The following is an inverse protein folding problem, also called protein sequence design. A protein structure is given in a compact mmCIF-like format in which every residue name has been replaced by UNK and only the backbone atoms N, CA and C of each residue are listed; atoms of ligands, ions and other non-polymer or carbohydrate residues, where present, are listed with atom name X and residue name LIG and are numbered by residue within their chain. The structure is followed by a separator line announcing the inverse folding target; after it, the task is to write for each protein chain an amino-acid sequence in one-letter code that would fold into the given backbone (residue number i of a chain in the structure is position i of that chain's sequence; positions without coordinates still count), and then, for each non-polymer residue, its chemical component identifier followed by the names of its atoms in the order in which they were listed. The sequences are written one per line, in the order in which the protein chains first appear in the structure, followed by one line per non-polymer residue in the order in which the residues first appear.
data_IF_587312747540
#
_entry.id   IF_587312747540
#
_cell.length_a   1.000
_cell.length_b   1.000
_cell.length_c   1.000
_cell.angle_alpha   90.00
_cell.angle_beta   90.00
_cell.angle_gamma   90.00
#
_symmetry.space_group_name_H-M   'P 1'
#
loop_
_entity.id
_entity.type
_entity.pdbx_description
1 polymer ?
#
# COMPACT_ATOMS: atom_id res chain seq x y z
N UNK A 1 -8.70 6.60 -35.31
CA UNK A 1 -8.10 5.86 -34.05
C UNK A 1 -7.10 6.21 -33.63
N UNK A 2 -6.25 6.62 -33.08
CA UNK A 2 -5.23 7.45 -32.59
C UNK A 2 -3.94 6.61 -32.24
N UNK A 3 -3.06 6.42 -33.06
CA UNK A 3 -1.89 5.66 -32.84
C UNK A 3 -1.17 5.84 -31.39
N UNK A 4 -1.20 7.09 -31.03
CA UNK A 4 -0.41 7.53 -29.55
C UNK A 4 -1.26 7.25 -28.72
N UNK A 5 -2.92 7.04 -28.59
CA UNK A 5 -3.44 6.51 -27.58
C UNK A 5 -3.12 5.04 -27.47
N UNK A 6 -3.17 3.98 -28.46
CA UNK A 6 -2.91 2.55 -28.35
C UNK A 6 -1.24 2.39 -27.71
N UNK A 7 -0.54 3.32 -28.13
CA UNK A 7 0.48 2.56 -27.35
C UNK A 7 1.00 3.38 -25.58
N UNK A 8 0.08 4.32 -25.32
CA UNK A 8 0.34 4.45 -24.06
C UNK A 8 -0.76 3.51 -22.96
N UNK A 9 -1.79 2.76 -23.75
CA UNK A 9 -2.82 2.00 -23.22
C UNK A 9 -1.99 0.95 -23.02
N UNK A 10 -1.00 0.35 -23.84
CA UNK A 10 -0.16 -0.85 -23.92
C UNK A 10 0.87 -0.94 -22.57
N UNK A 11 1.77 0.59 -22.15
CA UNK A 11 2.24 0.79 -21.76
C UNK A 11 1.59 0.84 -20.02
N UNK A 12 0.65 1.32 -19.68
CA UNK A 12 -0.22 1.57 -18.58
C UNK A 12 -0.90 -0.24 -18.74
N UNK A 13 -1.45 -1.07 -19.48
CA UNK A 13 -1.65 -2.27 -19.18
C UNK A 13 -0.72 -3.15 -17.77
N UNK A 14 -1.34 -3.34 -17.05
CA UNK A 14 -0.68 -4.28 -15.95
C UNK A 14 -0.07 -5.74 -16.14
N UNK A 15 1.15 -6.26 -16.49
CA UNK A 15 1.53 -7.15 -16.70
C UNK A 15 1.24 -8.35 -16.00
N UNK A 16 0.63 -8.24 -15.22
CA UNK A 16 0.39 -9.76 -13.80
C UNK A 16 -1.07 -9.87 -13.82
N UNK A 17 -2.03 -9.21 -14.55
CA UNK A 17 -3.49 -9.49 -15.15
C UNK A 17 -3.33 -9.33 -16.12
N UNK A 18 -4.85 -10.05 -16.69
CA UNK A 18 -5.59 -10.12 -17.94
C UNK A 18 -6.35 -9.29 -18.27
N UNK A 19 -6.39 -8.85 -19.67
CA UNK A 19 -6.64 -7.42 -20.52
C UNK A 19 -8.35 -7.48 -19.94
N UNK A 20 -8.74 -8.56 -19.61
CA UNK A 20 -10.42 -8.94 -19.29
C UNK A 20 -10.53 -8.50 -17.86
N UNK A 21 -9.25 -8.85 -17.29
CA UNK A 21 -9.85 -8.72 -15.85
C UNK A 21 -9.63 -7.39 -15.20
N UNK A 22 -8.71 -6.64 -16.07
CA UNK A 22 -8.05 -4.86 -15.79
C UNK A 22 -9.83 -4.55 -16.41
N UNK A 23 -10.44 -4.50 -17.78
CA UNK A 23 -11.35 -4.08 -18.34
C UNK A 23 -12.38 -4.00 -17.52
N UNK A 24 -12.58 -4.96 -16.45
CA UNK A 24 -13.72 -5.35 -15.56
C UNK A 24 -13.45 -4.45 -14.14
N UNK A 25 -12.23 -4.33 -13.42
CA UNK A 25 -11.70 -3.53 -12.81
C UNK A 25 -11.76 -2.03 -12.92
N UNK A 26 -11.46 -1.42 -14.46
CA UNK A 26 -12.01 -0.44 -14.23
C UNK A 26 -13.12 0.11 -14.89
N UNK A 27 -14.31 -1.03 -15.09
CA UNK A 27 -15.21 -0.79 -15.26
C UNK A 27 -16.31 -0.86 -14.09
N UNK A 28 -15.46 -1.33 -13.10
CA UNK A 28 -16.30 -1.04 -11.79
C UNK A 28 -15.71 0.07 -10.73
N UNK A 29 -14.70 0.59 -11.13
CA UNK A 29 -14.34 1.62 -10.55
C UNK A 29 -14.66 3.31 -11.19
N UNK A 30 -14.97 3.27 -12.41
CA UNK A 30 -15.66 3.90 -12.97
C UNK A 30 -17.41 4.57 -12.31
N UNK A 31 -17.97 2.91 -12.19
CA UNK A 31 -19.13 2.75 -11.73
C UNK A 31 -19.51 2.92 -9.99
N UNK A 32 -18.39 3.14 -9.58
CA UNK A 32 -18.27 3.20 -8.04
C UNK A 32 -18.48 4.61 -7.64
N UNK A 33 -19.61 4.93 -6.62
CA UNK A 33 -20.03 6.26 -5.68
C UNK A 33 -19.16 6.70 -4.89
N UNK A 34 -18.66 7.71 -4.97
CA UNK A 34 -17.92 8.57 -4.47
C UNK A 34 -17.40 7.92 -2.58
N UNK A 35 -18.08 7.89 -1.92
CA UNK A 35 -18.30 7.04 -0.70
C UNK A 35 -17.83 5.50 -0.70
N UNK A 36 -18.05 4.55 -1.94
CA UNK A 36 -17.51 3.29 -2.21
C UNK A 36 -15.94 3.57 -2.07
N UNK A 37 -15.88 4.54 -3.39
CA UNK A 37 -14.09 5.15 -3.89
C UNK A 37 -13.12 5.14 -2.08
N UNK A 38 -13.99 6.19 -1.19
CA UNK A 38 -13.40 6.21 -0.13
C UNK A 38 -13.71 5.06 0.83
N UNK A 39 -14.22 4.60 0.82
CA UNK A 39 -14.29 2.81 1.74
C UNK A 39 -13.05 1.71 0.98
N UNK A 40 -13.24 1.78 -0.14
CA UNK A 40 -12.22 0.91 -1.07
C UNK A 40 -10.38 1.51 -0.62
N UNK A 41 -10.92 3.06 -0.47
CA UNK A 41 -9.05 3.29 -0.20
C UNK A 41 -8.86 3.31 1.66
N UNK A 42 -9.94 3.32 2.38
CA UNK A 42 -9.69 2.78 3.71
C UNK A 42 -8.88 1.87 3.83
N UNK A 43 -9.92 0.74 3.20
CA UNK A 43 -9.53 -0.86 3.29
C UNK A 43 -8.36 -1.38 2.73
N UNK A 44 -7.98 -0.57 1.96
CA UNK A 44 -6.71 -0.28 0.87
C UNK A 44 -5.51 -0.46 1.81
N UNK A 45 -5.60 0.99 2.47
CA UNK A 45 -4.58 1.67 3.48
C UNK A 45 -4.69 -0.18 4.78
N UNK A 46 -5.43 0.07 4.96
CA UNK A 46 -5.58 -1.14 6.25
C UNK A 46 -4.78 -2.44 6.02
N UNK A 47 -5.15 -2.81 4.83
CA UNK A 47 -4.32 -4.24 4.29
C UNK A 47 -3.41 -3.83 3.83
N UNK A 48 -2.65 -2.77 3.34
CA UNK A 48 -1.14 -2.71 3.34
C UNK A 48 -0.60 -2.57 4.39
N UNK A 49 -1.41 -1.44 5.49
CA UNK A 49 -0.72 -1.61 6.82
C UNK A 49 0.19 -3.07 7.47
N UNK A 50 -1.18 -3.74 7.53
CA UNK A 50 -0.92 -5.33 7.56
C UNK A 50 0.08 -5.92 6.81
N UNK A 51 -0.05 -5.87 5.59
CA UNK A 51 1.09 -6.90 4.63
C UNK A 51 2.34 -6.32 4.90
N UNK A 52 2.56 -4.97 5.21
CA UNK A 52 3.70 -4.25 6.28
C UNK A 52 4.24 -4.67 7.26
N UNK A 53 2.95 -4.58 8.01
CA UNK A 53 3.56 -5.39 9.85
C UNK A 53 4.46 -7.04 9.33
N UNK A 54 3.53 -7.52 8.55
CA UNK A 54 3.92 -8.84 8.50
C UNK A 54 5.34 -9.27 7.67
N UNK A 55 5.71 -8.09 6.76
CA UNK A 55 6.85 -8.43 5.95
C UNK A 55 8.07 -7.99 7.03
N UNK A 56 7.47 -6.96 8.02
CA UNK A 56 8.74 -6.58 9.16
C UNK A 56 8.95 -7.88 10.01
N UNK A 57 7.89 -8.34 10.36
CA UNK A 57 8.07 -9.85 11.23
C UNK A 57 9.07 -10.59 10.40
N UNK A 58 8.27 -11.00 9.39
CA UNK A 58 9.46 -12.32 8.46
C UNK A 58 10.96 -11.59 8.51
N UNK A 59 10.84 -10.07 8.60
CA UNK A 59 12.69 -10.05 8.14
C UNK A 59 13.20 -10.07 9.88
N UNK A 60 12.41 -9.81 11.01
CA UNK A 60 12.85 -9.50 12.47
C UNK A 60 11.86 -10.57 13.02
N UNK A 61 11.93 -12.13 13.10
CA UNK A 61 11.39 -12.92 13.86
C UNK A 61 11.58 -12.85 15.20
N UNK A 62 12.10 -11.75 16.19
CA UNK A 62 12.64 -11.32 17.17
C UNK A 62 11.94 -10.67 17.44
N UNK A 63 11.44 -9.59 16.67
CA UNK A 63 10.58 -8.62 17.03
C UNK A 63 9.08 -8.93 18.24
N UNK A 64 8.64 -8.47 19.33
CA UNK A 64 7.26 -8.37 19.43
C UNK A 64 6.30 -7.58 18.81
N UNK A 65 4.91 -7.83 19.16
CA UNK A 65 4.08 -7.12 18.43
C UNK A 65 4.18 -5.32 18.35
N UNK A 66 4.56 -5.24 19.18
CA UNK A 66 4.73 -3.52 19.35
C UNK A 66 5.67 -2.76 18.61
N UNK A 67 7.07 -4.09 18.52
CA UNK A 67 8.59 -3.67 17.92
C UNK A 67 8.10 -3.99 16.47
N UNK A 68 7.29 -4.55 16.02
CA UNK A 68 6.78 -4.93 14.43
C UNK A 68 6.25 -3.61 13.98
N UNK A 69 4.84 -3.41 14.99
CA UNK A 69 4.07 -2.22 14.75
C UNK A 69 4.62 -1.06 14.72
N UNK A 70 6.27 -0.94 15.65
CA UNK A 70 6.38 0.66 15.48
C UNK A 70 7.56 0.82 14.04
N UNK A 71 7.90 -0.56 13.85
CA UNK A 71 9.16 -0.63 12.80
C UNK A 71 7.84 -0.31 11.49
N UNK A 72 6.97 -0.79 10.68
CA UNK A 72 6.33 -0.51 9.97
C UNK A 72 5.51 1.29 9.57
N UNK A 73 5.41 1.45 11.08
CA UNK A 73 5.35 2.94 11.44
C UNK A 73 6.44 3.91 10.78
N UNK A 74 7.59 2.99 10.94
CA UNK A 74 8.61 4.11 11.01
C UNK A 74 9.27 4.20 9.25
N UNK A 75 8.55 3.03 8.94
CA UNK A 75 8.43 2.72 7.39
C UNK A 75 7.71 3.76 6.53
N UNK A 76 6.78 3.77 7.03
CA UNK A 76 5.87 4.94 6.27
C UNK A 76 5.74 6.20 6.87
N UNK A 77 6.60 6.81 7.98
CA UNK A 77 6.50 7.91 8.32
C UNK A 77 8.20 8.79 7.91
N UNK A 78 8.63 7.93 7.77
CA UNK A 78 10.21 7.98 7.98
C UNK A 78 11.27 8.47 9.23
N UNK A 79 12.33 8.38 9.01
CA UNK A 79 12.87 8.98 10.47
C UNK A 79 12.51 9.57 11.24
N UNK A 80 13.05 11.18 10.46
CA UNK A 80 12.60 12.16 11.67
C UNK A 80 11.15 12.41 11.62
N UNK A 81 9.81 12.06 10.97
CA UNK A 81 8.25 12.37 11.37
C UNK A 81 8.80 11.29 12.55
N UNK A 82 8.99 9.82 12.50
CA UNK A 82 8.92 9.03 13.43
C UNK A 82 9.40 9.10 14.60
N UNK A 83 10.44 9.92 15.21
CA UNK A 83 11.37 10.26 15.64
C UNK A 83 10.59 11.66 16.35
N UNK A 84 9.70 12.45 15.75
CA UNK A 84 9.28 13.05 16.61
C UNK A 84 7.93 12.95 16.82
N UNK A 85 7.31 11.88 16.58
CA UNK A 85 6.22 11.03 17.13
C UNK A 85 6.04 9.98 18.03
N UNK A 86 7.11 9.78 18.00
CA UNK A 86 7.60 8.36 18.72
C UNK A 86 9.02 8.47 19.43
N UNK A 87 9.47 9.60 20.34
CA UNK A 87 10.78 9.99 20.82
C UNK A 87 11.60 8.83 21.76
N UNK A 88 10.66 7.93 22.22
CA UNK A 88 10.42 6.77 23.47
C UNK A 88 11.23 5.76 22.55
N UNK A 89 10.48 5.58 21.15
CA UNK A 89 10.86 4.59 20.78
C UNK A 89 12.43 4.38 19.45
N UNK A 90 13.25 5.41 20.11
CA UNK A 90 14.18 5.32 19.46
C UNK A 90 15.46 4.56 19.21
N UNK A 91 15.12 3.77 20.32
CA UNK A 91 16.36 2.55 20.88
C UNK A 91 15.41 1.32 20.75
N UNK A 92 14.31 1.10 20.27
CA UNK A 92 13.17 -0.32 20.32
C UNK A 92 13.65 -1.35 19.19
N UNK A 93 14.34 -0.34 18.32
CA UNK A 93 14.75 -1.08 16.78
C UNK A 93 16.17 -1.67 16.43
N UNK A 94 17.19 -1.04 17.41
CA UNK A 94 17.96 -1.51 17.30
C UNK A 94 18.68 -2.80 17.28
#
# INVERSE_FOLDING_TARGET
MDILKLSLWYIMRSPDTTSRAEEIHIEIFRRMKPEMRLQAAIDLAQTSRKLLEQGVYIRHPDYGEDQTRLAAIRLMLGEDLFLSAYPEAKDILT
#
